data_IF_080775799219
#
_entry.id   IF_080775799219
#
_cell.length_a   1.000
_cell.length_b   1.000
_cell.length_c   1.000
_cell.angle_alpha   90.00
_cell.angle_beta   90.00
_cell.angle_gamma   90.00
#
_symmetry.space_group_name_H-M   'P 1'
#
loop_
_entity.id
_entity.type
_entity.pdbx_description
1 polymer ?
#
# COMPACT_ATOMS: atom_id res chain seq x y z
N UNK A 1 -29.80 -21.54 17.22
CA UNK A 1 -30.69 -21.60 15.88
C UNK A 1 -29.26 -21.32 14.90
N UNK A 2 -29.02 -22.71 14.33
CA UNK A 2 -27.61 -22.61 13.43
C UNK A 2 -28.30 -22.10 11.74
N UNK A 3 -28.21 -21.27 11.68
CA UNK A 3 -27.51 -20.33 10.12
C UNK A 3 -26.74 -21.43 9.66
N UNK A 4 -26.95 -22.02 8.90
CA UNK A 4 -26.32 -22.68 7.72
C UNK A 4 -25.68 -21.60 6.83
N UNK A 5 -24.13 -21.69 6.56
CA UNK A 5 -22.68 -21.02 5.96
C UNK A 5 -23.39 -20.92 4.65
N UNK A 6 -24.37 -21.74 3.80
CA UNK A 6 -24.47 -21.87 2.82
C UNK A 6 -25.52 -21.31 2.01
N UNK A 7 -25.88 -19.87 2.58
CA UNK A 7 -26.94 -18.61 2.05
C UNK A 7 -25.85 -18.01 1.28
N UNK A 8 -26.44 -17.03 -0.02
CA UNK A 8 -25.40 -15.97 -0.08
C UNK A 8 -25.18 -14.87 0.86
N UNK A 9 -23.78 -14.58 1.04
CA UNK A 9 -23.81 -13.91 2.30
C UNK A 9 -24.11 -12.14 2.04
N UNK A 10 -24.44 -12.06 3.08
CA UNK A 10 -25.22 -10.49 3.21
C UNK A 10 -23.54 -9.91 2.81
N UNK A 11 -24.11 -8.77 1.84
CA UNK A 11 -23.32 -7.85 1.47
C UNK A 11 -22.75 -6.70 2.78
N UNK A 12 -21.62 -6.94 2.44
CA UNK A 12 -21.14 -5.67 4.04
C UNK A 12 -21.67 -4.47 3.61
N UNK A 13 -22.46 -3.56 4.49
CA UNK A 13 -22.68 -2.21 3.54
C UNK A 13 -21.40 -1.07 3.33
N UNK A 14 -21.25 -0.32 2.93
CA UNK A 14 -20.61 0.78 2.40
C UNK A 14 -21.10 1.80 1.96
N UNK A 15 -21.31 3.14 3.03
CA UNK A 15 -22.00 4.09 2.73
C UNK A 15 -21.19 5.23 1.92
N UNK A 16 -21.25 4.77 0.61
CA UNK A 16 -20.37 5.69 -0.58
C UNK A 16 -20.64 7.52 -0.30
N UNK A 17 -21.59 7.88 0.08
CA UNK A 17 -21.60 9.39 0.25
C UNK A 17 -20.46 10.11 1.17
N UNK A 18 -20.35 8.92 2.17
CA UNK A 18 -19.40 9.40 2.70
C UNK A 18 -17.85 9.47 2.27
N UNK A 19 -17.50 9.01 1.31
CA UNK A 19 -15.98 8.92 0.66
C UNK A 19 -16.05 10.63 0.50
N UNK A 20 -14.29 10.70 0.46
CA UNK A 20 -14.07 12.26 -0.05
C UNK A 20 -14.19 12.62 -1.38
N UNK A 21 -14.86 14.05 -1.52
CA UNK A 21 -14.68 14.15 -2.94
C UNK A 21 -13.16 13.82 -3.94
N UNK A 22 -13.58 13.18 -4.92
CA UNK A 22 -12.58 13.06 -5.75
C UNK A 22 -12.35 13.69 -7.12
N UNK A 23 -12.02 15.13 -7.47
CA UNK A 23 -12.21 15.72 -8.31
C UNK A 23 -12.14 15.00 -9.85
N UNK A 24 -12.69 15.58 -10.78
CA UNK A 24 -13.10 14.86 -12.57
C UNK A 24 -11.63 15.21 -13.24
N UNK A 25 -10.77 16.19 -12.85
CA UNK A 25 -9.48 16.93 -13.31
C UNK A 25 -8.24 15.99 -12.66
N UNK A 26 -8.42 15.21 -11.25
CA UNK A 26 -7.44 14.72 -10.54
C UNK A 26 -7.15 13.07 -11.36
N UNK A 27 -5.68 13.38 -11.43
CA UNK A 27 -5.32 12.03 -12.50
C UNK A 27 -5.74 10.89 -11.33
N UNK A 28 -5.91 10.02 -12.13
CA UNK A 28 -6.19 8.92 -11.53
C UNK A 28 -4.84 7.43 -11.06
N UNK A 29 -4.62 6.64 -10.64
CA UNK A 29 -3.32 6.06 -10.53
C UNK A 29 -2.80 5.43 -11.88
N UNK A 30 -3.44 5.22 -13.00
CA UNK A 30 -2.91 4.49 -14.13
C UNK A 30 -2.80 5.99 -15.10
N UNK A 31 -2.74 7.36 -14.60
CA UNK A 31 -1.94 8.55 -15.46
C UNK A 31 -0.40 7.80 -15.35
N UNK A 32 0.06 7.71 -14.09
CA UNK A 32 1.47 7.71 -14.09
C UNK A 32 2.41 6.62 -15.34
N UNK A 33 1.25 6.13 -15.69
CA UNK A 33 1.97 4.58 -16.76
C UNK A 33 2.77 5.24 -17.81
N UNK A 34 3.59 4.56 -18.61
CA UNK A 34 3.99 4.71 -19.82
C UNK A 34 2.89 4.01 -20.79
N UNK A 35 3.06 4.48 -22.02
CA UNK A 35 2.44 3.87 -23.21
C UNK A 35 2.03 2.27 -23.47
N UNK A 36 3.47 1.84 -23.22
CA UNK A 36 3.38 0.14 -23.44
C UNK A 36 3.25 -0.71 -22.39
N UNK A 37 2.82 0.34 -21.28
CA UNK A 37 2.57 -0.60 -20.07
C UNK A 37 0.72 -0.37 -19.57
N UNK A 38 0.40 0.90 -20.16
CA UNK A 38 -1.21 0.86 -20.23
C UNK A 38 -1.78 0.40 -21.06
N UNK A 39 -1.81 0.65 -22.98
CA UNK A 39 -2.80 -0.21 -23.55
C UNK A 39 -2.51 -1.41 -23.38
N UNK A 40 -1.67 -2.43 -23.01
CA UNK A 40 -1.81 -3.87 -22.60
C UNK A 40 -2.57 -3.71 -21.32
N UNK A 41 -2.33 -3.14 -20.52
CA UNK A 41 -3.58 -3.10 -19.62
C UNK A 41 -5.04 -2.93 -19.67
N UNK A 42 -5.52 -2.23 -20.72
CA UNK A 42 -6.72 -1.84 -21.84
C UNK A 42 -7.20 -3.22 -22.23
N UNK A 43 -6.02 -3.45 -22.99
CA UNK A 43 -6.10 -5.30 -24.20
C UNK A 43 -6.81 -6.06 -23.16
N UNK A 44 -5.49 -6.53 -22.22
CA UNK A 44 -6.06 -8.05 -21.46
C UNK A 44 -7.89 -7.54 -20.87
N UNK A 45 -8.05 -6.29 -20.75
CA UNK A 45 -9.39 -6.09 -20.24
C UNK A 45 -10.67 -5.63 -21.12
N UNK A 46 -9.91 -6.68 -22.38
CA UNK A 46 -10.93 -6.21 -23.39
C UNK A 46 -11.16 -4.59 -24.08
N UNK A 47 -10.67 -3.57 -23.39
CA UNK A 47 -11.35 -2.66 -23.87
C UNK A 47 -12.56 -2.00 -22.89
N UNK A 48 -12.83 -2.88 -22.27
CA UNK A 48 -14.50 -2.62 -21.03
C UNK A 48 -14.16 -1.78 -20.15
N UNK A 49 -14.42 -0.33 -20.86
CA UNK A 49 -14.29 1.04 -20.24
C UNK A 49 -15.91 1.59 -20.63
N UNK A 50 -16.36 1.86 -18.67
CA UNK A 50 -17.92 2.30 -19.34
C UNK A 50 -17.62 3.73 -20.20
N UNK A 51 -18.77 4.37 -20.73
CA UNK A 51 -19.03 5.40 -21.18
C UNK A 51 -18.45 6.56 -20.58
N UNK A 52 -19.24 6.91 -19.43
CA UNK A 52 -18.77 7.55 -18.65
C UNK A 52 -17.02 7.64 -18.10
N UNK A 53 -16.18 7.05 -18.39
CA UNK A 53 -14.50 7.25 -18.31
C UNK A 53 -14.20 7.28 -19.50
N UNK A 54 -14.49 7.52 -20.77
CA UNK A 54 -14.16 7.74 -21.91
C UNK A 54 -13.08 8.66 -22.08
N UNK A 55 -13.42 9.31 -21.70
CA UNK A 55 -12.73 11.23 -21.44
C UNK A 55 -11.50 11.07 -20.30
N UNK A 56 -12.23 10.10 -19.55
CA UNK A 56 -10.44 9.70 -17.97
C UNK A 56 -9.68 8.55 -18.97
N UNK A 57 -10.23 7.91 -19.71
CA UNK A 57 -9.19 7.06 -20.46
C UNK A 57 -8.33 7.14 -21.77
N UNK A 58 -8.70 8.51 -22.64
CA UNK A 58 -8.20 9.43 -23.73
C UNK A 58 -7.18 10.47 -22.83
N UNK A 59 -7.52 10.96 -21.53
CA UNK A 59 -6.40 11.37 -21.16
C UNK A 59 -5.49 11.17 -20.55
N UNK A 60 -5.88 10.06 -19.57
CA UNK A 60 -4.85 9.07 -19.56
C UNK A 60 -3.84 8.15 -20.60
N UNK A 61 -4.19 8.37 -21.53
CA UNK A 61 -3.50 7.58 -23.23
C UNK A 61 -2.50 8.74 -23.11
N UNK A 62 -3.17 10.43 -23.58
CA UNK A 62 -2.31 11.08 -23.93
C UNK A 62 -0.65 11.31 -22.77
N UNK A 63 -1.16 11.25 -20.97
CA UNK A 63 -0.47 11.39 -19.95
C UNK A 63 0.64 10.24 -20.21
N UNK A 64 -0.32 9.10 -20.78
CA UNK A 64 0.68 7.70 -20.98
C UNK A 64 2.33 7.98 -21.89
N UNK A 65 1.47 8.75 -22.99
CA UNK A 65 2.60 9.61 -24.82
C UNK A 65 3.88 10.14 -23.66
N UNK A 66 3.08 10.95 -22.71
CA UNK A 66 4.27 11.95 -22.32
C UNK A 66 5.20 11.37 -21.14
N UNK A 67 4.52 10.38 -20.32
CA UNK A 67 5.20 9.63 -19.55
C UNK A 67 6.42 8.92 -20.48
N UNK A 68 6.10 8.29 -21.60
CA UNK A 68 7.05 8.20 -22.13
C UNK A 68 7.90 8.52 -22.51
N UNK A 69 8.05 9.39 -23.18
CA UNK A 69 9.23 10.73 -23.18
C UNK A 69 9.75 10.78 -22.09
N UNK A 70 8.94 11.20 -21.29
CA UNK A 70 9.99 11.80 -19.71
C UNK A 70 10.57 10.47 -19.03
N UNK A 71 10.01 9.12 -19.44
CA UNK A 71 11.07 7.97 -19.31
C UNK A 71 12.12 8.16 -19.93
N UNK A 72 12.50 8.41 -21.40
CA UNK A 72 13.15 8.06 -21.97
C UNK A 72 14.07 9.75 -21.79
N UNK A 73 14.32 10.65 -21.74
CA UNK A 73 14.51 11.40 -21.38
C UNK A 73 15.39 11.18 -19.86
N UNK A 74 14.73 10.67 -19.10
CA UNK A 74 15.30 10.51 -17.61
C UNK A 74 16.08 9.06 -17.48
N UNK A 75 15.92 8.65 -18.82
CA UNK A 75 17.40 7.26 -19.26
C UNK A 75 18.53 7.67 -19.50
N UNK A 76 17.97 8.98 -20.58
CA UNK A 76 18.94 9.49 -21.18
C UNK A 76 20.18 10.32 -20.64
N UNK A 77 19.10 11.60 -19.38
CA UNK A 77 20.04 12.28 -18.03
C UNK A 77 21.06 11.30 -17.23
N UNK A 78 19.99 10.10 -16.62
CA UNK A 78 20.38 9.67 -15.21
C UNK A 78 20.39 8.55 -15.81
N UNK A 79 20.11 7.50 -16.56
CA UNK A 79 20.37 6.13 -16.29
C UNK A 79 21.64 5.20 -16.13
N UNK A 80 22.70 5.76 -16.28
CA UNK A 80 24.05 6.00 -15.66
C UNK A 80 24.10 5.83 -14.25
N UNK A 81 23.97 6.82 -13.43
CA UNK A 81 23.92 7.14 -12.16
C UNK A 81 23.19 6.49 -11.78
N UNK A 82 21.81 5.60 -11.68
CA UNK A 82 20.73 5.42 -11.33
C UNK A 82 21.57 3.65 -11.73
N UNK A 83 22.10 3.04 -12.61
CA UNK A 83 22.29 1.60 -12.54
C UNK A 83 23.23 1.82 -11.66
N UNK A 84 24.28 2.86 -11.59
CA UNK A 84 25.63 2.41 -10.40
C UNK A 84 25.11 3.02 -8.65
N UNK A 85 23.78 3.24 -8.39
CA UNK A 85 23.38 3.85 -7.84
C UNK A 85 23.05 2.72 -6.28
N UNK A 86 23.88 2.75 -5.25
CA UNK A 86 23.56 1.37 -4.24
C UNK A 86 22.45 1.90 -3.01
N UNK A 87 21.81 1.27 -2.29
CA UNK A 87 20.97 1.40 -1.07
C UNK A 87 22.04 2.08 -0.50
N UNK A 88 21.99 3.38 0.40
CA UNK A 88 22.92 3.94 1.28
C UNK A 88 22.80 2.81 2.97
N UNK A 89 21.66 2.57 3.02
CA UNK A 89 21.83 1.11 4.22
C UNK A 89 20.95 0.25 4.19
N UNK A 90 20.76 -1.04 4.63
CA UNK A 90 19.96 -2.37 4.41
C UNK A 90 18.35 -1.62 4.54
N UNK A 91 17.28 -1.92 4.05
CA UNK A 91 16.21 -1.26 3.71
C UNK A 91 14.89 -1.43 5.18
N UNK A 92 14.39 -0.54 5.48
CA UNK A 92 13.44 -0.69 6.63
C UNK A 92 11.81 -1.37 5.69
N UNK A 93 11.30 -2.10 5.88
CA UNK A 93 10.24 -2.74 5.75
C UNK A 93 8.70 -2.81 6.31
N UNK A 94 7.98 -1.84 6.20
CA UNK A 94 6.79 -2.09 6.85
C UNK A 94 5.28 -2.99 6.58
N UNK A 95 5.25 -4.13 7.20
CA UNK A 95 4.50 -5.01 7.30
C UNK A 95 2.98 -4.90 7.71
N UNK A 96 2.38 -5.97 7.43
CA UNK A 96 0.80 -5.81 7.71
C UNK A 96 -0.46 -5.66 6.72
N UNK A 97 -1.25 -6.06 7.51
CA UNK A 97 -2.89 -5.87 6.52
C UNK A 97 -3.09 -4.22 6.31
N UNK A 98 -4.01 -4.09 4.83
CA UNK A 98 -4.43 -3.19 4.59
C UNK A 98 -5.18 -2.54 6.39
N UNK A 99 -4.89 -1.55 6.34
CA UNK A 99 -5.93 -0.30 7.36
C UNK A 99 -5.26 -1.12 8.90
N UNK A 100 -4.10 -1.87 9.29
CA UNK A 100 -3.64 -1.90 10.65
C UNK A 100 -3.21 -0.97 10.81
N UNK A 101 -2.64 0.39 10.23
CA UNK A 101 -2.37 1.34 11.14
C UNK A 101 -0.63 1.58 10.13
N UNK A 102 -0.16 0.51 9.20
CA UNK A 102 0.87 0.81 8.71
C UNK A 102 1.39 2.04 7.99
N UNK A 103 0.42 3.03 7.93
CA UNK A 103 0.24 4.39 7.72
C UNK A 103 0.61 5.50 8.54
N UNK A 104 0.34 5.41 9.53
CA UNK A 104 1.00 5.96 10.84
C UNK A 104 2.36 6.14 10.85
N UNK A 105 2.32 4.97 10.99
CA UNK A 105 3.61 4.38 11.47
C UNK A 105 4.99 4.80 10.26
N UNK A 106 4.30 4.46 8.45
CA UNK A 106 5.09 5.28 7.51
C UNK A 106 5.06 6.48 8.09
N UNK A 107 4.14 7.92 8.36
CA UNK A 107 4.16 9.17 8.66
C UNK A 107 5.22 9.36 9.67
N UNK A 108 4.93 8.26 10.69
CA UNK A 108 5.98 8.48 11.95
C UNK A 108 7.70 8.67 11.39
N UNK A 109 8.28 7.00 10.63
CA UNK A 109 9.34 7.11 10.46
C UNK A 109 9.98 8.68 9.45
N UNK A 110 8.79 8.88 8.42
CA UNK A 110 8.87 9.71 7.46
C UNK A 110 9.52 11.23 8.18
N UNK A 111 9.13 11.74 9.49
CA UNK A 111 9.37 12.74 10.27
C UNK A 111 11.23 12.10 10.76
N UNK A 112 11.86 11.51 10.77
CA UNK A 112 13.17 11.16 11.23
C UNK A 112 14.01 11.54 9.57
N UNK A 113 14.81 12.21 9.89
CA UNK A 113 15.85 13.18 8.78
C UNK A 113 16.76 12.38 8.51
N UNK A 114 16.79 11.22 8.88
CA UNK A 114 17.90 10.25 7.93
C UNK A 114 17.24 8.95 7.08
N UNK A 115 15.90 8.94 7.54
CA UNK A 115 15.03 8.40 6.85
C UNK A 115 14.39 8.75 5.35
N UNK A 116 14.03 7.69 4.24
CA UNK A 116 13.60 8.45 3.42
C UNK A 116 12.23 7.20 3.13
N UNK A 117 11.03 7.97 2.92
CA UNK A 117 9.69 7.12 2.19
C UNK A 117 9.56 7.66 1.27
N UNK A 118 8.89 6.33 0.07
CA UNK A 118 9.06 6.92 -1.19
C UNK A 118 7.39 8.38 -1.24
N UNK A 119 7.33 9.44 -2.19
CA UNK A 119 6.91 10.22 -2.00
C UNK A 119 5.65 9.54 -2.94
N UNK A 120 4.34 10.39 -2.82
CA UNK A 120 3.35 10.26 -3.65
C UNK A 120 3.66 10.81 -5.01
N UNK A 121 4.52 11.51 -5.43
CA UNK A 121 4.84 11.87 -6.22
C UNK A 121 5.87 10.70 -6.89
N UNK A 122 6.95 10.25 -6.38
CA UNK A 122 7.58 9.18 -6.34
C UNK A 122 7.08 8.17 -6.94
N UNK A 123 5.81 7.89 -6.44
CA UNK A 123 5.01 6.05 -6.82
C UNK A 123 4.30 6.79 -7.95
N UNK A 124 3.60 7.90 -8.05
CA UNK A 124 2.31 8.58 -8.90
C UNK A 124 3.48 8.21 -10.57
N UNK A 125 4.51 8.97 -10.20
CA UNK A 125 5.84 9.33 -11.65
C UNK A 125 6.95 8.63 -11.50
N UNK A 126 6.48 7.14 -11.03
CA UNK A 126 7.82 6.52 -10.65
C UNK A 126 8.92 6.20 -12.29
N UNK A 127 8.42 6.17 -13.59
CA UNK A 127 9.25 6.82 -14.32
C UNK A 127 10.11 7.39 -14.85
N UNK A 128 9.82 8.75 -14.20
CA UNK A 128 10.51 10.00 -14.27
C UNK A 128 10.85 11.05 -13.42
N UNK A 129 10.41 10.82 -12.33
CA UNK A 129 10.26 11.71 -11.22
C UNK A 129 11.72 12.69 -10.87
N UNK A 130 12.92 11.93 -10.95
CA UNK A 130 14.60 12.38 -11.36
C UNK A 130 14.43 13.96 -12.03
N UNK A 131 13.42 14.00 -13.13
CA UNK A 131 13.28 14.82 -13.50
C UNK A 131 11.75 16.36 -13.10
N UNK A 132 11.28 15.29 -12.81
CA UNK A 132 10.04 16.50 -13.01
C UNK A 132 9.70 16.69 -11.48
N UNK A 133 10.00 16.02 -10.57
CA UNK A 133 9.76 16.42 -9.17
C UNK A 133 9.36 17.69 -8.60
N UNK A 134 10.90 18.44 -8.61
CA UNK A 134 10.67 19.48 -8.03
C UNK A 134 10.00 20.71 -8.64
N UNK A 135 9.66 20.48 -9.90
CA UNK A 135 8.91 21.45 -10.75
C UNK A 135 7.35 20.68 -10.08
N UNK A 136 6.65 18.95 -10.54
CA UNK A 136 5.23 19.17 -10.21
C UNK A 136 5.06 19.76 -8.61
N UNK A 137 5.92 19.57 -7.45
CA UNK A 137 5.52 19.48 -6.48
C UNK A 137 5.18 21.12 -6.11
N UNK A 138 5.70 22.39 -6.97
CA UNK A 138 5.65 23.40 -6.98
C UNK A 138 4.01 23.97 -7.63
N UNK A 139 4.48 23.65 -8.89
CA UNK A 139 2.84 23.85 -9.90
C UNK A 139 1.82 23.07 -9.66
N UNK A 140 2.06 21.80 -9.67
CA UNK A 140 0.90 20.63 -9.75
C UNK A 140 0.30 20.16 -8.34
N UNK A 141 0.43 21.01 -7.49
CA UNK A 141 -0.50 20.93 -6.04
C UNK A 141 -2.01 20.48 -5.98
N UNK A 142 -2.41 21.80 -7.43
CA UNK A 142 -3.91 21.87 -7.53
C UNK A 142 -4.44 20.64 -8.22
N UNK A 143 -3.60 19.31 -8.37
CA UNK A 143 -4.62 18.16 -8.88
C UNK A 143 -4.34 17.22 -8.01
N UNK A 144 -4.37 17.40 -6.60
CA UNK A 144 -4.41 16.55 -5.60
C UNK A 144 -5.89 16.84 -5.11
N UNK A 145 -6.14 16.08 -4.62
CA UNK A 145 -7.39 16.11 -3.74
C UNK A 145 -6.61 16.27 -2.32
N UNK A 146 -7.87 17.34 -1.18
CA UNK A 146 -6.92 17.67 0.06
C UNK A 146 -6.99 16.30 0.42
N UNK A 147 -7.57 15.68 0.54
CA UNK A 147 -7.95 14.11 1.86
C UNK A 147 -7.93 13.11 0.90
N UNK A 148 -7.99 11.75 0.94
CA UNK A 148 -7.92 10.44 0.77
C UNK A 148 -8.94 10.22 0.02
N UNK A 149 -9.46 9.61 -0.61
CA UNK A 149 -11.29 9.43 -1.00
C UNK A 149 -11.73 8.36 -0.12
N UNK A 150 -10.95 7.49 0.91
CA UNK A 150 -11.37 6.43 1.64
C UNK A 150 -11.35 7.15 3.50
N UNK A 151 -10.44 8.00 3.71
CA UNK A 151 -10.24 8.54 4.88
C UNK A 151 -9.44 9.90 5.11
N UNK A 152 -9.37 10.31 6.03
CA UNK A 152 -8.90 11.89 6.20
C UNK A 152 -7.19 11.99 6.44
N UNK A 153 -6.65 11.44 6.01
CA UNK A 153 -5.24 11.56 5.86
C UNK A 153 -4.90 12.63 5.04
N UNK A 154 -4.60 13.79 4.78
CA UNK A 154 -3.70 14.68 3.70
C UNK A 154 -2.87 13.77 2.46
N UNK A 155 -3.51 14.83 1.78
CA UNK A 155 -3.20 14.01 0.65
C UNK A 155 -2.24 15.47 -0.40
N UNK A 156 -0.69 14.73 -0.67
CA UNK A 156 0.38 16.15 -0.48
C UNK A 156 1.50 15.43 -1.29
N UNK A 157 1.73 15.78 -2.62
CA UNK A 157 2.45 15.03 -3.38
C UNK A 157 4.26 14.81 -2.68
N UNK A 158 4.20 15.11 -1.60
CA UNK A 158 5.56 15.12 -0.58
C UNK A 158 5.31 13.76 0.36
N UNK A 159 4.03 13.71 0.63
CA UNK A 159 3.77 12.70 1.53
C UNK A 159 3.62 11.43 1.44
N UNK A 160 4.57 10.25 2.49
CA UNK A 160 5.00 9.19 2.22
C UNK A 160 3.31 8.67 1.17
N UNK A 161 3.72 7.28 0.59
CA UNK A 161 3.01 6.60 -0.27
C UNK A 161 4.00 5.09 -0.08
N UNK A 162 2.61 4.30 -0.66
CA UNK A 162 3.11 2.59 -1.05
C UNK A 162 3.76 2.40 -2.29
N UNK A 163 4.90 1.92 -1.87
CA UNK A 163 5.93 1.14 -3.11
C UNK A 163 4.80 0.04 -4.07
N UNK A 164 3.69 -0.11 -3.56
CA UNK A 164 3.10 -0.88 -4.73
C UNK A 164 2.90 -0.06 -5.99
N UNK A 165 2.32 1.12 -5.80
CA UNK A 165 2.48 1.99 -6.68
C UNK A 165 3.05 2.58 -7.74
N UNK A 166 4.49 2.53 -7.03
CA UNK A 166 5.46 2.67 -7.98
C UNK A 166 5.55 1.83 -8.88
N UNK A 167 5.49 0.31 -8.60
CA UNK A 167 5.72 -0.63 -9.09
C UNK A 167 4.54 -0.90 -10.48
N UNK A 168 3.40 -0.58 -9.64
CA UNK A 168 2.15 -0.21 -10.81
C UNK A 168 2.44 0.46 -12.02
N UNK A 169 3.33 1.19 -11.46
CA UNK A 169 3.18 2.77 -12.59
C UNK A 169 4.40 2.20 -13.62
N UNK A 170 5.15 2.04 -12.82
CA UNK A 170 6.23 0.65 -13.62
C UNK A 170 6.08 0.07 -14.59
N UNK A 171 5.02 -0.56 -14.77
CA UNK A 171 4.01 -1.64 -15.32
C UNK A 171 4.53 -3.25 -14.84
N UNK A 172 5.02 -3.54 -13.65
CA UNK A 172 5.10 -4.36 -12.96
C UNK A 172 3.72 -5.46 -12.61
N UNK A 173 3.62 -6.52 -12.87
CA UNK A 173 2.30 -6.86 -12.38
C UNK A 173 1.73 -6.96 -10.89
N UNK A 174 0.89 -6.59 -10.38
CA UNK A 174 0.47 -6.53 -9.38
C UNK A 174 -1.15 -6.65 -9.06
N UNK A 175 -1.51 -7.10 -7.95
CA UNK A 175 -2.83 -7.35 -7.52
C UNK A 175 -3.19 -5.87 -7.58
N UNK A 176 -3.02 -4.92 -7.49
CA UNK A 176 -4.09 -3.75 -7.20
C UNK A 176 -4.45 -3.15 -8.95
N UNK A 177 -3.88 -4.12 -9.96
CA UNK A 177 -4.39 -3.91 -11.16
C UNK A 177 -5.86 -3.88 -11.42
N UNK A 178 -6.50 -4.66 -10.08
CA UNK A 178 -8.34 -4.94 -9.83
C UNK A 178 -9.09 -3.92 -10.12
N UNK A 179 -8.45 -2.62 -9.47
CA UNK A 179 -9.21 -1.47 -9.10
C UNK A 179 -9.12 -0.52 -10.59
N UNK A 180 -8.37 -1.26 -11.88
CA UNK A 180 -8.53 -0.42 -12.55
C UNK A 180 -9.44 -0.92 -13.70
N UNK A 181 -10.15 -2.20 -13.46
CA UNK A 181 -11.09 -2.91 -14.02
C UNK A 181 -11.97 -3.99 -12.81
N UNK A 182 -12.85 -3.60 -12.25
CA UNK A 182 -13.55 -3.63 -10.69
C UNK A 182 -14.20 -4.56 -11.11
N UNK A 183 -14.65 -4.77 -12.24
CA UNK A 183 -15.88 -5.73 -12.32
C UNK A 183 -15.46 -7.09 -13.19
N UNK A 184 -13.75 -7.23 -13.29
CA UNK A 184 -12.69 -8.54 -14.14
C UNK A 184 -13.04 -9.10 -12.45
N UNK A 185 -11.76 -10.46 -13.10
CA UNK A 185 -11.79 -10.85 -12.22
C UNK A 185 -10.52 -10.65 -11.52
N UNK A 186 -9.88 -10.66 -10.39
CA UNK A 186 -8.95 -9.91 -9.74
C UNK A 186 -7.57 -10.50 -10.35
N UNK A 187 -6.62 -9.80 -10.98
CA UNK A 187 -5.07 -10.34 -11.75
C UNK A 187 -4.10 -10.57 -10.88
N UNK A 188 -3.44 -11.10 -11.51
CA UNK A 188 -2.14 -11.30 -10.34
C UNK A 188 -2.29 -11.74 -8.99
N UNK A 189 -3.19 -12.33 -8.41
CA UNK A 189 -2.93 -13.19 -7.01
C UNK A 189 -1.75 -13.47 -6.50
N UNK A 190 -0.92 -14.27 -7.27
CA UNK A 190 0.15 -15.12 -7.28
C UNK A 190 1.48 -14.16 -6.53
N UNK A 191 1.24 -12.33 -7.33
CA UNK A 191 2.16 -11.33 -6.86
C UNK A 191 2.03 -11.11 -5.68
N UNK A 192 0.92 -11.50 -4.91
CA UNK A 192 1.20 -10.95 -3.58
C UNK A 192 2.12 -12.26 -2.46
N UNK A 193 2.17 -12.94 -2.74
CA UNK A 193 3.42 -13.93 -2.24
C UNK A 193 4.34 -14.73 -2.58
N UNK A 194 4.46 -14.42 -4.32
CA UNK A 194 5.68 -14.74 -5.18
C UNK A 194 5.53 -16.18 -5.25
N UNK A 195 4.53 -16.91 -4.82
CA UNK A 195 4.30 -18.40 -5.11
C UNK A 195 3.60 -19.06 -6.03
N UNK A 196 4.31 -19.69 -6.84
CA UNK A 196 4.03 -19.81 -8.44
C UNK A 196 4.32 -19.29 -9.41
N UNK A 197 5.54 -18.41 -9.54
CA UNK A 197 5.69 -17.67 -10.16
C UNK A 197 7.24 -18.33 -10.66
N UNK A 198 7.55 -18.07 -12.21
CA UNK A 198 8.93 -18.76 -12.61
C UNK A 198 9.72 -17.80 -12.43
N UNK A 199 11.35 -18.39 -12.13
CA UNK A 199 12.12 -17.70 -12.06
C UNK A 199 12.20 -16.51 -13.07
N UNK A 200 11.93 -16.26 -14.11
CA UNK A 200 11.96 -15.13 -14.57
C UNK A 200 11.00 -13.84 -14.70
N UNK A 201 9.94 -14.34 -13.43
CA UNK A 201 9.16 -13.68 -13.48
C UNK A 201 9.50 -12.71 -12.07
N UNK A 202 10.21 -13.61 -10.88
CA UNK A 202 10.21 -13.15 -10.08
C UNK A 202 11.92 -12.31 -10.68
N UNK A 203 12.72 -12.73 -11.53
CA UNK A 203 13.97 -11.96 -11.16
C UNK A 203 13.25 -10.64 -12.45
N UNK A 204 12.16 -10.31 -13.00
CA UNK A 204 11.56 -9.11 -13.59
C UNK A 204 11.04 -8.26 -12.53
N UNK A 205 10.80 -8.69 -11.69
CA UNK A 205 10.00 -8.58 -10.39
C UNK A 205 11.14 -7.55 -9.57
N UNK A 206 12.25 -8.45 -9.76
CA UNK A 206 13.22 -7.81 -8.55
C UNK A 206 14.05 -6.79 -9.12
N UNK A 207 14.18 -7.00 -10.54
CA UNK A 207 14.55 -5.29 -10.93
C UNK A 207 14.07 -4.57 -10.86
N UNK A 208 12.73 -4.57 -11.39
CA UNK A 208 11.72 -3.43 -11.04
C UNK A 208 11.80 -2.51 -9.75
N UNK A 209 11.90 -3.35 -8.87
CA UNK A 209 11.93 -3.14 -7.59
C UNK A 209 13.51 -2.54 -7.32
N UNK A 210 14.49 -2.92 -7.14
CA UNK A 210 15.93 -2.46 -7.17
C UNK A 210 15.91 -0.92 -8.18
N UNK A 211 15.17 -1.64 -9.55
CA UNK A 211 15.40 0.02 -10.71
C UNK A 211 14.65 1.13 -9.90
N UNK A 212 13.05 1.11 -8.67
CA UNK A 212 12.43 2.11 -7.86
C UNK A 212 13.62 2.46 -7.09
N UNK A 213 14.09 1.68 -6.16
CA UNK A 213 15.28 1.61 -4.96
C UNK A 213 15.76 2.47 -5.32
N UNK A 214 16.74 2.38 -6.54
CA UNK A 214 18.20 3.02 -7.03
C UNK A 214 17.56 4.71 -7.58
N UNK A 215 16.58 4.47 -7.86
CA UNK A 215 16.00 6.25 -8.41
C UNK A 215 15.76 7.11 -7.23
N UNK A 216 14.87 6.43 -6.08
CA UNK A 216 14.79 6.86 -4.70
C UNK A 216 15.86 7.63 -4.13
N UNK A 217 16.86 6.44 -3.58
CA UNK A 217 18.17 6.05 -3.50
C UNK A 217 18.95 7.78 -3.71
N UNK A 218 19.12 7.56 -5.30
CA UNK A 218 19.68 8.90 -6.35
C UNK A 218 19.38 9.77 -6.25
N UNK A 219 17.57 10.03 -5.57
CA UNK A 219 17.49 11.53 -5.33
C UNK A 219 17.35 12.13 -3.59
N UNK A 220 17.44 10.80 -2.65
CA UNK A 220 17.47 11.15 -1.31
C UNK A 220 18.76 10.98 -0.85
N UNK A 221 19.09 10.32 -1.16
CA UNK A 221 20.76 9.94 -0.27
C UNK A 221 20.20 9.57 1.23
N UNK A 222 19.51 9.18 1.06
CA UNK A 222 18.97 8.18 2.58
C UNK A 222 18.84 6.89 2.57
N UNK A 223 18.73 6.43 4.02
CA UNK A 223 18.01 5.06 4.36
C UNK A 223 16.37 4.68 4.13
N UNK A 224 16.11 4.06 2.96
CA UNK A 224 14.99 3.44 2.39
C UNK A 224 14.32 2.74 3.54
N UNK A 225 12.71 3.35 3.75
CA UNK A 225 11.05 2.48 4.10
C UNK A 225 10.48 2.71 3.43
N UNK A 226 10.08 1.02 3.07
CA UNK A 226 9.34 0.99 2.19
C UNK A 226 7.83 0.32 3.31
N UNK A 227 6.79 0.78 2.34
CA UNK A 227 5.24 -0.19 3.23
C UNK A 227 4.67 -0.07 2.16
N UNK A 228 3.99 -1.61 1.74
CA UNK A 228 2.98 -2.03 0.82
C UNK A 228 2.74 -3.14 1.92
N UNK A 229 0.66 -3.30 2.00
CA UNK A 229 0.53 -4.40 2.83
C UNK A 229 1.19 -5.76 1.95
N UNK A 230 1.41 -6.18 -0.03
CA UNK A 230 1.90 -7.11 -0.11
C UNK A 230 2.96 -7.39 0.17
N UNK A 231 3.91 -6.74 0.63
CA UNK A 231 5.02 -6.99 1.39
C UNK A 231 5.25 -7.93 2.56
N UNK A 232 4.31 -8.31 2.97
CA UNK A 232 4.10 -9.20 4.33
C UNK A 232 3.94 -10.59 3.59
N UNK A 233 3.12 -10.60 2.68
CA UNK A 233 3.41 -12.39 1.64
C UNK A 233 5.16 -11.91 1.30
N UNK A 234 5.39 -11.22 0.78
CA UNK A 234 6.39 -11.30 -0.06
C UNK A 234 8.15 -11.59 1.46
N UNK A 235 7.67 -11.32 2.28
CA UNK A 235 8.57 -11.57 3.16
C UNK A 235 9.66 -12.25 3.18
N UNK A 236 9.42 -13.37 2.15
CA UNK A 236 10.58 -14.08 1.72
C UNK A 236 11.74 -13.68 0.96
N UNK A 237 10.96 -13.32 -0.22
CA UNK A 237 12.00 -13.06 -1.40
C UNK A 237 12.43 -11.62 -0.87
N UNK A 238 11.95 -10.48 0.09
CA UNK A 238 12.38 -9.43 0.48
C UNK A 238 13.53 -9.44 1.64
N UNK A 239 13.81 -10.82 2.31
CA UNK A 239 14.72 -11.42 3.28
C UNK A 239 16.08 -11.62 2.89
N UNK A 240 15.50 -12.34 1.56
CA UNK A 240 16.44 -12.70 0.17
C UNK A 240 17.10 -11.92 -0.69
N UNK A 241 16.33 -10.66 -1.20
CA UNK A 241 17.17 -9.58 -1.52
C UNK A 241 17.85 -9.02 -0.59
N UNK A 242 17.40 -8.98 0.55
CA UNK A 242 18.03 -7.68 1.72
C UNK A 242 18.68 -8.33 3.01
N UNK A 243 19.15 -9.33 2.63
CA UNK A 243 19.57 -10.10 4.69
C UNK A 243 19.35 -9.33 5.42
N UNK A 244 20.09 -8.01 5.25
CA UNK A 244 20.50 -7.02 6.60
C UNK A 244 18.67 -6.53 6.63
N UNK A 245 18.06 -6.27 5.93
CA UNK A 245 16.93 -5.07 6.42
C UNK A 245 16.13 -5.36 7.14
N UNK A 246 15.44 -4.47 8.28
CA UNK A 246 14.41 -4.48 8.90
C UNK A 246 13.09 -4.57 8.50
N UNK A 247 12.14 -5.23 9.67
CA UNK A 247 10.74 -5.30 9.59
C UNK A 247 10.03 -5.09 10.47
N UNK A 248 9.31 -4.02 9.79
CA UNK A 248 8.16 -4.26 11.27
C UNK A 248 6.92 -4.40 11.01
N UNK A 249 5.98 -5.33 11.72
CA UNK A 249 4.91 -5.50 11.45
C UNK A 249 3.50 -5.22 11.85
N UNK A 250 2.63 -4.05 11.26
CA UNK A 250 1.70 -4.02 12.62
C UNK A 250 0.23 -4.99 12.46
N UNK A 251 -0.36 -5.07 13.32
CA UNK A 251 -1.32 -5.82 13.52
C UNK A 251 -2.01 -4.76 14.20
N UNK A 252 -3.83 -5.23 14.02
CA UNK A 252 -4.46 -4.78 14.50
C UNK A 252 -5.74 -5.75 14.54
N UNK A 253 -7.00 -5.70 15.18
CA UNK A 253 -8.22 -6.18 15.64
C UNK A 253 -8.98 -6.69 14.01
N UNK A 254 -8.82 -7.75 13.51
CA UNK A 254 -9.51 -7.97 12.53
C UNK A 254 -10.89 -7.81 12.30
N UNK A 255 -12.23 -7.39 13.13
CA UNK A 255 -13.40 -6.67 12.91
C UNK A 255 -13.26 -5.48 12.46
N UNK A 256 -12.17 -4.79 12.88
CA UNK A 256 -11.66 -3.42 12.88
C UNK A 256 -11.35 -2.93 11.15
N UNK A 257 -9.94 -3.81 10.86
CA UNK A 257 -9.35 -3.64 9.93
C UNK A 257 -10.45 -3.94 8.07
N UNK A 258 -10.94 -5.02 8.79
CA UNK A 258 -11.44 -5.96 7.68
C UNK A 258 -12.93 -4.92 6.77
N UNK A 259 -13.62 -5.00 7.56
CA UNK A 259 -14.50 -3.73 6.82
C UNK A 259 -13.81 -2.12 6.41
N UNK A 260 -12.90 -1.55 7.45
CA UNK A 260 -12.08 -0.96 6.64
C UNK A 260 -11.37 -0.93 4.87
N UNK A 261 -10.68 -2.09 4.92
CA UNK A 261 -10.47 -2.75 3.73
C UNK A 261 -11.35 -2.50 3.10
N UNK A 262 -12.61 -2.99 3.26
CA UNK A 262 -13.93 -3.39 1.88
C UNK A 262 -13.91 -1.66 1.48
N UNK A 263 -13.82 -0.63 2.18
CA UNK A 263 -14.47 0.72 2.70
C UNK A 263 -13.15 1.25 1.46
N UNK A 264 -12.03 1.27 1.73
CA UNK A 264 -10.71 1.58 0.73
C UNK A 264 -11.08 1.20 -0.51
N UNK A 265 -11.21 -0.47 -0.55
CA UNK A 265 -11.25 -0.85 -2.04
C UNK A 265 -12.17 -0.30 -2.88
N UNK A 266 -13.87 -0.22 -1.90
CA UNK A 266 -14.86 0.51 -3.03
C UNK A 266 -14.45 1.80 -3.10
N UNK A 267 -13.72 2.50 -2.25
CA UNK A 267 -13.15 4.26 -2.54
C UNK A 267 -12.26 4.21 -3.73
N UNK A 268 -12.16 2.85 -3.56
CA UNK A 268 -10.91 3.15 -5.06
C UNK A 268 -11.52 2.57 -6.20
N UNK A 269 -12.52 1.83 -6.12
CA UNK A 269 -13.32 1.25 -7.45
C UNK A 269 -14.26 2.49 -8.12
N UNK A 270 -14.62 3.23 -7.26
CA UNK A 270 -15.60 4.27 -7.45
C UNK A 270 -15.20 5.92 -7.83
N UNK A 271 -13.64 6.19 -7.28
CA UNK A 271 -12.76 6.68 -8.05
C UNK A 271 -12.05 6.71 -8.93
N UNK A 272 -11.21 5.62 -9.29
CA UNK A 272 -9.80 5.26 -9.94
C UNK A 272 -10.57 4.07 -11.11
N UNK A 273 -11.71 3.39 -11.30
CA UNK A 273 -11.69 1.87 -11.99
C UNK A 273 -12.03 2.73 -12.96
N UNK A 274 -11.62 2.61 -14.44
CA UNK A 274 -12.11 2.61 -15.85
C UNK A 274 -13.41 1.68 -16.09
N UNK A 275 -14.51 1.21 -15.01
CA UNK A 275 -15.76 0.54 -15.05
C UNK A 275 -16.83 1.43 -13.79
N UNK A 276 -17.76 1.22 -14.01
CA UNK A 276 -18.95 1.74 -12.45
C UNK A 276 -18.74 0.31 -11.58
N UNK A 277 -18.26 0.23 -10.84
CA UNK A 277 -18.13 -0.54 -9.91
C UNK A 277 -19.54 -1.39 -9.22
N UNK A 278 -19.80 -2.35 -9.51
CA UNK A 278 -21.06 -3.20 -9.07
C UNK A 278 -21.49 -3.48 -7.67
N UNK A 279 -22.00 -3.71 -7.19
CA UNK A 279 -22.33 -3.66 -5.52
C UNK A 279 -22.18 -5.01 -5.11
N UNK A 280 -22.56 -6.47 -5.67
CA UNK A 280 -21.86 -7.30 -5.64
C UNK A 280 -20.93 -7.61 -6.48
N UNK A 281 -19.47 -7.85 -6.28
CA UNK A 281 -18.81 -7.76 -6.86
C UNK A 281 -17.66 -8.87 -6.96
N UNK A 282 -17.82 -9.13 -5.38
CA UNK A 282 -16.90 -10.13 -4.57
C UNK A 282 -15.98 -9.85 -3.78
N UNK A 283 -15.97 -8.72 -3.55
CA UNK A 283 -14.67 -8.32 -2.54
C UNK A 283 -14.58 -8.36 -1.50
N UNK A 284 -15.94 -8.97 -1.11
CA UNK A 284 -15.60 -10.00 0.47
C UNK A 284 -14.58 -10.68 0.52
N UNK A 285 -15.05 -11.98 -0.65
CA UNK A 285 -14.13 -12.91 -1.08
C UNK A 285 -12.24 -12.60 -0.86
N UNK A 286 -12.76 -11.64 -2.03
CA UNK A 286 -11.04 -10.92 -2.47
C UNK A 286 -10.26 -10.61 -1.17
N UNK A 287 -10.77 -9.92 -0.01
CA UNK A 287 -10.06 -9.26 0.96
C UNK A 287 -10.19 -10.77 2.06
N UNK A 288 -10.51 -11.48 1.93
CA UNK A 288 -10.99 -12.67 2.90
C UNK A 288 -9.62 -13.14 2.52
N UNK A 289 -9.24 -13.55 0.91
CA UNK A 289 -8.76 -14.90 0.44
C UNK A 289 -7.18 -13.90 0.27
N UNK A 290 -7.02 -12.91 0.17
CA UNK A 290 -6.13 -12.10 0.05
C UNK A 290 -5.58 -11.80 1.60
N UNK A 291 -6.07 -11.82 2.61
CA UNK A 291 -5.54 -12.08 3.99
C UNK A 291 -4.92 -13.07 4.29
N UNK A 292 -6.10 -14.83 4.30
CA UNK A 292 -5.02 -15.60 4.36
C UNK A 292 -3.97 -15.95 3.54
N UNK A 293 -3.67 -15.80 2.26
CA UNK A 293 -2.64 -16.28 1.40
C UNK A 293 -1.41 -15.59 1.81
N UNK A 294 -1.68 -14.37 2.07
CA UNK A 294 -0.58 -12.89 2.87
C UNK A 294 -0.18 -13.85 4.06
N UNK A 295 -0.91 -13.55 4.83
CA UNK A 295 -0.25 -14.28 6.40
C UNK A 295 0.37 -15.90 6.19
N UNK A 296 -0.56 -16.91 5.34
CA UNK A 296 0.10 -18.08 5.19
C UNK A 296 1.52 -18.24 4.67
N UNK A 297 2.23 -16.96 3.63
CA UNK A 297 3.34 -16.95 3.43
C UNK A 297 4.11 -16.50 4.55
N UNK A 298 3.55 -15.48 5.41
CA UNK A 298 3.98 -14.71 6.55
C UNK A 298 4.65 -15.65 7.61
N UNK A 299 3.34 -16.18 7.87
CA UNK A 299 3.68 -17.48 9.00
C UNK A 299 4.53 -18.56 8.58
N UNK A 300 4.46 -19.08 7.05
CA UNK A 300 5.68 -20.23 6.86
C UNK A 300 6.97 -19.48 6.84
N UNK A 301 7.57 -18.31 6.87
CA UNK A 301 8.76 -17.57 6.52
C UNK A 301 9.02 -16.99 7.88
N UNK A 302 8.12 -16.23 8.81
CA UNK A 302 9.11 -15.40 9.99
C UNK A 302 9.57 -16.65 10.55
N UNK A 303 9.44 -17.72 10.89
CA UNK A 303 10.40 -18.53 11.51
C UNK A 303 11.92 -18.54 11.33
N UNK A 304 12.29 -18.21 10.26
CA UNK A 304 12.94 -18.18 9.42
C UNK A 304 14.32 -16.94 9.51
N UNK A 305 13.34 -15.66 10.48
CA UNK A 305 14.03 -14.47 10.11
C UNK A 305 14.89 -14.50 11.43
N UNK A 306 16.36 -13.85 11.87
CA UNK A 306 17.29 -13.98 12.83
C UNK A 306 15.91 -12.75 13.76
N UNK A 307 16.95 -13.06 15.13
CA UNK A 307 15.97 -12.43 16.09
C UNK A 307 16.06 -11.20 15.68
N UNK A 308 15.83 -9.83 16.43
CA UNK A 308 15.97 -8.34 15.99
C UNK A 308 16.10 -7.68 14.78
N UNK A 309 15.90 -8.87 13.59
CA UNK A 309 15.30 -8.24 12.08
C UNK A 309 13.53 -7.91 12.14
N UNK A 310 13.15 -8.21 12.58
CA UNK A 310 11.44 -8.54 12.77
C UNK A 310 10.89 -7.50 14.60
N UNK A 311 9.56 -6.86 14.50
CA UNK A 311 9.47 -6.72 15.82
C UNK A 311 8.04 -6.22 15.23
N UNK A 312 6.78 -6.87 15.63
CA UNK A 312 5.61 -7.13 15.78
C UNK A 312 5.34 -5.94 16.48
N UNK A 313 4.41 -4.97 15.91
CA UNK A 313 3.61 -3.99 16.63
C UNK A 313 1.98 -3.93 16.61
N UNK A 314 1.40 -4.26 17.82
CA UNK A 314 -0.07 -4.04 17.80
C UNK A 314 -0.38 -2.32 17.77
N UNK A 315 -1.06 -1.93 16.62
CA UNK A 315 -1.77 -1.24 16.13
C UNK A 315 -2.42 -0.42 17.57
N UNK A 316 -3.23 -0.80 18.27
CA UNK A 316 -3.94 -0.86 19.48
C UNK A 316 -2.91 0.48 20.57
N UNK A 317 -1.47 -0.73 21.07
CA UNK A 317 -0.67 0.08 21.68
C UNK A 317 0.24 1.05 21.44
N UNK A 318 0.49 1.21 19.60
CA UNK A 318 0.87 2.15 18.91
C UNK A 318 0.41 3.40 19.01
N UNK A 319 -1.03 3.55 19.02
CA UNK A 319 -1.60 4.71 19.27
C UNK A 319 -2.15 5.36 20.74
N UNK A 320 -1.83 4.16 21.86
CA UNK A 320 -2.29 4.36 23.01
C UNK A 320 -0.71 5.26 23.69
N UNK A 321 0.81 4.84 23.25
CA UNK A 321 1.95 4.79 23.41
C UNK A 321 2.98 5.38 22.19
N UNK A 322 2.60 5.91 21.22
CA UNK A 322 3.10 6.22 20.04
C UNK A 322 4.92 6.45 20.24
N UNK A 323 5.18 6.94 21.39
CA UNK A 323 6.85 7.45 21.07
C UNK A 323 7.48 6.20 22.01
N UNK A 324 6.84 5.54 22.97
CA UNK A 324 7.60 4.49 23.64
C UNK A 324 7.48 3.90 22.47
N UNK A 325 6.43 3.14 21.94
CA UNK A 325 7.18 2.27 20.68
C UNK A 325 7.58 2.24 19.71
N UNK A 326 8.09 3.91 19.39
CA UNK A 326 8.97 4.39 18.70
C UNK A 326 10.29 4.18 19.24
N UNK A 327 10.36 4.59 20.40
CA UNK A 327 11.77 4.15 21.10
C UNK A 327 12.09 2.35 21.02
N UNK A 328 11.07 1.63 21.85
CA UNK A 328 11.39 0.14 21.55
C UNK A 328 11.72 -0.11 19.95
N UNK A 329 10.80 0.12 18.82
CA UNK A 329 11.18 -0.46 17.46
C UNK A 329 12.65 -0.19 17.59
N UNK A 330 13.44 1.43 17.25
CA UNK A 330 14.40 1.76 17.17
C UNK A 330 15.90 1.23 17.98
N UNK A 331 15.51 0.66 19.51
CA UNK A 331 16.23 -0.31 20.08
C UNK A 331 16.08 -1.52 19.56
N UNK A 332 14.94 -2.23 19.28
CA UNK A 332 15.02 -3.77 19.27
C UNK A 332 15.32 -4.49 18.11
N UNK A 333 15.19 -3.05 16.90
CA UNK A 333 15.57 -2.94 14.94
C UNK A 333 16.90 -2.80 14.74
N UNK A 334 17.52 -1.93 16.30
CA UNK A 334 19.11 -1.27 15.95
C UNK A 334 18.96 -0.77 14.62
N UNK A 335 18.35 0.45 14.97
CA UNK A 335 18.31 1.64 13.90
C UNK A 335 18.74 2.94 14.01
N UNK A 336 19.99 2.84 15.23
CA UNK A 336 20.61 3.88 15.73
C UNK A 336 19.67 4.62 16.66
N UNK A 337 20.52 5.97 17.21
CA UNK A 337 19.59 6.42 18.22
C UNK A 337 18.76 7.20 17.39
N UNK A 338 17.59 7.28 18.52
CA UNK A 338 15.59 7.96 18.37
C UNK A 338 16.08 9.95 18.13
N UNK A 339 17.01 10.05 18.97
CA UNK A 339 17.14 11.44 19.23
C UNK A 339 17.20 12.73 18.35
N UNK A 340 17.48 11.87 17.07
CA UNK A 340 17.12 13.08 15.79
C UNK A 340 15.87 12.82 15.18
N UNK A 341 14.86 12.12 15.49
CA UNK A 341 13.65 11.85 14.98
C UNK A 341 12.51 12.45 16.16
N UNK A 342 13.17 12.35 17.60
CA UNK A 342 12.15 12.93 18.37
C UNK A 342 11.03 14.07 18.33
N UNK A 343 11.85 15.20 17.84
CA UNK A 343 11.33 16.49 17.86
C UNK A 343 10.38 16.34 16.23
N UNK A 344 10.76 15.59 15.45
CA UNK A 344 9.63 15.40 14.00
C UNK A 344 8.33 14.40 14.58
N UNK A 345 8.64 13.24 15.57
CA UNK A 345 7.76 12.56 16.26
C UNK A 345 6.81 13.71 16.80
N UNK A 346 7.37 14.32 17.56
CA UNK A 346 5.99 15.70 18.71
C UNK A 346 5.79 15.77 17.76
N UNK A 347 5.92 16.63 16.35
CA UNK A 347 5.44 17.70 16.00
C UNK A 347 4.40 17.10 15.46
N UNK A 348 4.37 15.83 14.61
CA UNK A 348 3.58 14.93 14.10
C UNK A 348 2.54 14.43 14.42
N UNK A 349 2.97 14.19 16.36
CA UNK A 349 1.30 13.80 16.77
C UNK A 349 1.21 15.00 17.81
N UNK A 350 1.39 15.89 17.16
CA UNK A 350 0.90 17.36 18.22
C UNK A 350 -0.63 17.37 18.03
N UNK A 351 -1.13 17.62 16.24
CA UNK A 351 -2.11 17.94 16.20
C UNK A 351 -3.64 16.44 15.90
N UNK A 352 -3.09 15.40 16.37
CA UNK A 352 -3.71 14.22 16.21
C UNK A 352 -4.15 13.85 17.62
N UNK A 353 -4.37 14.61 18.33
CA UNK A 353 -4.94 14.30 19.94
C UNK A 353 -6.35 13.63 19.79
N UNK A 354 -6.95 13.60 18.70
CA UNK A 354 -8.73 12.75 18.48
C UNK A 354 -8.86 12.34 16.68
N UNK A 355 -7.68 11.41 17.33
CA UNK A 355 -8.04 10.82 15.51
C UNK A 355 -9.18 9.26 15.64
N UNK A 356 -10.73 9.82 15.57
CA UNK A 356 -11.70 9.38 15.54
C UNK A 356 -11.44 7.91 14.63
N UNK A 357 -11.66 6.71 14.64
CA UNK A 357 -11.48 5.67 13.70
C UNK A 357 -13.06 5.27 13.33
N UNK A 358 -13.25 5.31 11.91
CA UNK A 358 -14.87 4.82 11.22
C UNK A 358 -15.05 3.41 12.06
N UNK A 359 -16.33 3.32 13.27
CA UNK A 359 -16.64 2.28 13.62
C UNK A 359 -17.53 1.40 12.24
N UNK A 360 -17.20 0.30 12.16
CA UNK A 360 -18.28 -0.79 11.23
C UNK A 360 -19.20 -1.81 11.95
N UNK A 361 -20.30 -1.98 12.11
CA UNK A 361 -21.28 -2.82 12.46
C UNK A 361 -20.98 -4.12 11.65
N UNK A 362 -20.66 -5.01 12.15
CA UNK A 362 -20.41 -6.10 11.12
C UNK A 362 -21.33 -7.37 11.58
N UNK A 363 -22.16 -7.88 10.59
CA UNK A 363 -23.44 -8.87 11.02
C UNK A 363 -22.56 -10.10 11.62
N UNK A 364 -23.24 -10.85 12.36
CA UNK A 364 -22.66 -11.99 12.73
C UNK A 364 -22.29 -13.04 11.98
N UNK A 365 -22.92 -12.86 10.97
CA UNK A 365 -22.24 -13.67 9.89
C UNK A 365 -20.76 -13.64 9.40
N UNK A 366 -20.88 -12.18 9.40
CA UNK A 366 -19.07 -11.50 9.22
C UNK A 366 -18.37 -11.91 10.05
N UNK A 367 -18.71 -11.32 11.14
CA UNK A 367 -17.82 -11.86 12.73
C UNK A 367 -17.34 -13.17 12.82
N UNK A 368 -18.38 -13.95 12.59
CA UNK A 368 -18.02 -15.45 12.14
C UNK A 368 -17.07 -15.65 11.25
N UNK A 369 -17.62 -15.17 9.95
CA UNK A 369 -16.43 -16.14 8.94
C UNK A 369 -15.58 -15.54 9.29
N UNK A 370 -15.20 -14.69 9.49
CA UNK A 370 -13.66 -13.30 9.84
C UNK A 370 -13.06 -14.82 10.71
N UNK A 371 -13.99 -14.85 12.34
CA UNK A 371 -13.05 -15.60 12.96
C UNK A 371 -12.56 -17.45 12.62
N UNK A 372 -13.58 -17.91 11.68
CA UNK A 372 -13.16 -19.02 11.15
C UNK A 372 -12.26 -18.99 9.73
N UNK A 373 -12.09 -17.71 9.13
CA UNK A 373 -11.21 -17.98 7.88
C UNK A 373 -9.89 -17.50 8.28
N UNK A 374 -9.90 -16.42 9.48
CA UNK A 374 -8.30 -16.18 9.59
C UNK A 374 -8.15 -16.74 11.69
N UNK A 375 -8.83 -17.60 11.57
CA UNK A 375 -8.47 -18.32 13.03
C UNK A 375 -6.78 -18.21 13.61
N UNK A 376 -5.96 -18.24 12.41
CA UNK A 376 -4.57 -18.41 13.09
C UNK A 376 -4.20 -17.10 13.12
N UNK A 377 -4.41 -15.87 12.50
CA UNK A 377 -3.98 -14.48 13.20
C UNK A 377 -4.56 -13.98 14.08
N UNK A 378 -6.05 -14.68 14.73
CA UNK A 378 -6.26 -13.94 16.04
C UNK A 378 -5.49 -14.85 17.26
N UNK A 379 -5.30 -16.36 17.19
CA UNK A 379 -4.36 -16.86 18.03
C UNK A 379 -2.95 -16.30 18.02
N UNK A 380 -2.15 -16.46 16.61
CA UNK A 380 -0.89 -15.74 16.65
C UNK A 380 -0.46 -14.38 17.09
N UNK A 381 -1.52 -13.58 17.23
CA UNK A 381 -1.67 -11.65 17.55
C UNK A 381 -2.42 -11.74 19.46
N UNK A 382 -2.92 -12.77 19.19
CA UNK A 382 -3.93 -12.33 21.12
C UNK A 382 -4.60 -11.69 20.73
N UNK A 383 -5.52 -11.47 20.05
CA UNK A 383 -6.89 -10.80 19.95
C UNK A 383 -7.67 -12.12 20.21
N UNK A 384 -8.48 -11.26 21.38
CA UNK A 384 -9.70 -12.04 21.63
C UNK A 384 -11.32 -11.82 20.50
N UNK A 385 -12.26 -12.52 20.23
CA UNK A 385 -13.63 -12.41 19.88
C UNK A 385 -14.46 -11.46 20.44
N UNK A 386 -14.12 -10.93 22.02
CA UNK A 386 -14.85 -10.43 23.09
C UNK A 386 -14.27 -9.21 23.02
N UNK A 387 -12.40 -9.11 22.97
CA UNK A 387 -11.70 -7.75 22.90
C UNK A 387 -12.78 -6.91 22.43
N UNK A 388 -13.35 -5.59 23.08
CA UNK A 388 -14.55 -4.65 23.22
C UNK A 388 -13.10 -3.84 21.83
N UNK A 389 -13.24 -3.61 20.82
CA UNK A 389 -12.56 -2.66 19.70
C UNK A 389 -12.37 -1.33 20.85
N UNK A 390 -11.36 -1.36 21.29
CA UNK A 390 -11.14 -1.04 23.11
C UNK A 390 -11.45 0.38 22.60
N UNK A 391 -12.53 0.85 23.71
CA UNK A 391 -13.16 2.36 23.89
C UNK A 391 -11.99 3.23 23.94
N UNK A 392 -11.56 3.77 22.47
CA UNK A 392 -10.52 5.23 22.59
C UNK A 392 -11.92 5.90 21.94
#
# INVERSE_FOLDING_TARGET
>A
MRDSIDGTPPAVFTDRSTFNAYPFWSPRFWAGMRLEHWLPLLARNGFRIHPSRVAFAMATTGAACFNTLLYLLQQLIYGRRIRATQPVAPPIFILGHWRTGTTFLQEMLWHDPRLATPSNYQTYSANHFLLTEYLAQRLLKFLLPAKRPMDNVTMQWESPQEDEWARVTMGLPSPYLRCAFSNEVPPFADYSDMHGLSPAEIDRWKKGFVRFLQCVTLRTGKRLVFKSPHNTGRIELLHQMFPDARFIHVTRHPFTFFPSTLRMYRSFDDSQSLQKPQEQDGLEAYVLESGKRMYASYRAYRPQLPDGRIMDVRYEDLIQNPLGTMREIYSRLDLGSIDPALEGFARYLAPRTHYATNRHQLSDYWQQRIRTEWRGYFDEFGYSSDDPARKN
#
